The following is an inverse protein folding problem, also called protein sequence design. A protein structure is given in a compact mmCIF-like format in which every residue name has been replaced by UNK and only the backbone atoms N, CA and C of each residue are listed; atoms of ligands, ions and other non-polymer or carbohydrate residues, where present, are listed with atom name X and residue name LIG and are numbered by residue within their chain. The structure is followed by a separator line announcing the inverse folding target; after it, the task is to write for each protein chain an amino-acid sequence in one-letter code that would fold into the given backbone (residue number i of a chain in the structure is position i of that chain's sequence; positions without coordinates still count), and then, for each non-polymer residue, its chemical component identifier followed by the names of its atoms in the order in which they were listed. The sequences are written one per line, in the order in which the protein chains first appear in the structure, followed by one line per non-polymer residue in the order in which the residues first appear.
data_IF_787178749401
#
_entry.id   IF_787178749401
#
_cell.length_a   1.000
_cell.length_b   1.000
_cell.length_c   1.000
_cell.angle_alpha   90.00
_cell.angle_beta   90.00
_cell.angle_gamma   90.00
#
_symmetry.space_group_name_H-M   'P 1'
#
loop_
_entity.id
_entity.type
_entity.pdbx_description
1 polymer ?
#
# COMPACT_ATOMS: atom_id res chain seq x y z
N UNK A 1 -50.57 -26.51 22.36
CA UNK A 1 -49.78 -26.00 23.55
C UNK A 1 -48.78 -26.04 22.25
N UNK A 2 -47.78 -24.41 22.48
CA UNK A 2 -46.92 -23.94 21.96
C UNK A 2 -45.66 -24.91 21.77
N UNK A 3 -44.73 -24.60 20.82
CA UNK A 3 -44.10 -24.15 19.85
C UNK A 3 -42.82 -24.54 18.95
N UNK A 4 -42.60 -25.00 17.62
CA UNK A 4 -41.40 -25.03 17.02
C UNK A 4 -40.77 -23.86 16.80
N UNK A 5 -39.24 -23.78 17.57
CA UNK A 5 -38.44 -22.83 18.04
C UNK A 5 -37.73 -22.77 16.61
N UNK A 6 -38.17 -21.85 15.35
CA UNK A 6 -37.57 -22.00 13.79
C UNK A 6 -36.43 -21.03 14.01
N UNK A 7 -35.35 -21.72 13.93
CA UNK A 7 -33.72 -21.05 14.27
C UNK A 7 -33.59 -21.04 12.85
N UNK A 8 -33.82 -19.05 12.53
CA UNK A 8 -33.39 -18.81 11.77
C UNK A 8 -32.11 -18.49 11.59
N UNK A 9 -31.15 -18.85 10.72
CA UNK A 9 -29.92 -18.86 10.72
C UNK A 9 -29.78 -17.65 9.45
N UNK A 10 -29.48 -16.19 9.86
CA UNK A 10 -29.72 -15.40 9.31
C UNK A 10 -27.90 -15.49 8.69
N UNK A 11 -27.84 -16.16 7.84
CA UNK A 11 -26.12 -16.13 6.60
C UNK A 11 -26.29 -14.34 5.97
N UNK A 12 -25.62 -14.18 7.24
CA UNK A 12 -24.48 -12.63 6.65
C UNK A 12 -24.03 -12.77 5.39
N UNK A 13 -24.40 -12.61 4.17
CA UNK A 13 -23.74 -12.59 3.10
C UNK A 13 -22.88 -11.41 2.86
N UNK A 14 -21.30 -11.72 3.99
CA UNK A 14 -20.39 -10.20 3.80
C UNK A 14 -20.59 -10.07 2.28
N UNK A 15 -20.47 -9.25 1.60
CA UNK A 15 -20.32 -8.51 0.54
C UNK A 15 -18.76 -7.97 0.34
N UNK A 16 -17.98 -8.83 0.04
CA UNK A 16 -16.61 -8.89 -0.32
C UNK A 16 -16.40 -7.21 -0.98
N UNK A 17 -16.27 -6.32 -0.46
CA UNK A 17 -16.03 -4.95 -1.19
C UNK A 17 -14.86 -5.30 -1.94
N UNK A 18 -14.53 -5.12 -2.78
CA UNK A 18 -13.67 -5.11 -3.74
C UNK A 18 -12.48 -3.82 -3.67
N UNK A 19 -11.41 -3.80 -2.68
CA UNK A 19 -10.41 -2.46 -2.74
C UNK A 19 -10.09 -2.52 -4.15
N UNK A 20 -9.80 -3.34 -5.20
CA UNK A 20 -9.47 -2.96 -6.77
C UNK A 20 -9.36 -1.70 -7.11
N UNK A 21 -8.39 -1.69 -8.07
CA UNK A 21 -8.42 -0.49 -9.11
C UNK A 21 -7.91 -0.70 -10.15
N UNK A 22 -7.77 -0.13 -11.60
CA UNK A 22 -7.28 -0.59 -12.72
C UNK A 22 -6.39 0.90 -13.04
N UNK A 23 -5.66 0.59 -13.29
CA UNK A 23 -4.43 1.89 -13.95
C UNK A 23 -4.69 2.46 -15.47
N UNK A 24 -5.22 3.16 -15.66
CA UNK A 24 -5.59 3.43 -17.19
C UNK A 24 -4.62 4.32 -17.98
N UNK A 25 -4.40 5.02 -17.52
CA UNK A 25 -3.02 5.94 -17.56
C UNK A 25 -1.72 6.62 -16.81
N UNK A 26 -0.72 6.10 -16.93
CA UNK A 26 -0.10 5.56 -18.67
C UNK A 26 -0.15 4.34 -18.56
N UNK A 27 -0.68 3.80 -19.39
CA UNK A 27 -0.86 2.26 -19.93
C UNK A 27 -0.02 1.51 -18.71
N UNK A 28 -0.73 0.53 -18.40
CA UNK A 28 -0.82 -0.22 -17.16
C UNK A 28 0.47 -1.58 -18.25
N UNK A 29 1.01 -2.16 -17.26
CA UNK A 29 2.02 -3.28 -17.74
C UNK A 29 0.81 -4.06 -17.90
N UNK A 30 -0.11 -4.96 -17.09
CA UNK A 30 -0.82 -5.90 -17.12
C UNK A 30 -1.80 -5.95 -15.73
N UNK A 31 -3.28 -6.58 -16.34
CA UNK A 31 -3.88 -6.48 -14.36
C UNK A 31 -4.38 -7.96 -14.90
N UNK A 32 -4.82 -8.35 -13.82
CA UNK A 32 -4.79 -9.86 -13.18
C UNK A 32 -5.39 -9.50 -12.07
N UNK A 33 -6.96 -9.59 -11.19
CA UNK A 33 -7.36 -9.09 -10.22
C UNK A 33 -6.79 -9.99 -8.66
N UNK A 34 -6.85 -11.70 -9.37
CA UNK A 34 -5.98 -12.43 -8.32
C UNK A 34 -4.90 -12.02 -7.93
N UNK A 35 -4.18 -11.36 -8.72
CA UNK A 35 -2.76 -11.13 -8.65
C UNK A 35 -2.43 -9.77 -7.99
N UNK A 36 -3.45 -9.11 -7.97
CA UNK A 36 -3.11 -7.59 -7.82
C UNK A 36 -1.91 -7.34 -6.58
N UNK A 37 -2.34 -8.43 -5.54
CA UNK A 37 -1.75 -8.26 -4.34
C UNK A 37 -0.30 -8.64 -4.47
N UNK A 38 0.26 -9.14 -5.73
CA UNK A 38 1.72 -9.54 -5.64
C UNK A 38 2.65 -8.45 -6.27
N UNK A 39 3.64 -7.45 -5.25
CA UNK A 39 4.42 -7.08 -5.33
C UNK A 39 5.45 -7.89 -6.34
N UNK A 40 6.13 -6.84 -7.41
CA UNK A 40 6.22 -5.29 -7.21
C UNK A 40 4.76 -5.23 -8.11
N UNK A 41 4.63 -5.68 -9.10
CA UNK A 41 3.63 -5.07 -10.13
C UNK A 41 2.12 -5.85 -10.49
N UNK A 42 1.92 -6.35 -9.45
CA UNK A 42 0.54 -7.00 -9.68
C UNK A 42 0.88 -8.46 -10.09
N UNK A 43 2.01 -9.62 -10.15
CA UNK A 43 2.64 -10.16 -11.04
C UNK A 43 2.77 -10.20 -12.13
N UNK A 44 2.55 -8.98 -12.55
CA UNK A 44 3.34 -8.59 -13.80
C UNK A 44 4.52 -8.21 -14.00
N UNK A 45 5.79 -8.93 -13.72
CA UNK A 45 7.52 -8.52 -13.05
C UNK A 45 8.50 -8.06 -14.34
N UNK A 46 8.01 -8.67 -15.37
CA UNK A 46 8.39 -8.15 -16.71
C UNK A 46 7.80 -7.26 -17.33
N UNK A 47 9.20 -6.01 -17.53
CA UNK A 47 8.39 -4.45 -18.33
C UNK A 47 7.99 -5.13 -19.57
N UNK A 48 7.20 -4.12 -19.92
CA UNK A 48 6.81 -4.06 -21.21
C UNK A 48 7.71 -3.47 -21.95
N UNK A 49 7.65 -3.56 -23.25
CA UNK A 49 8.09 -2.89 -24.54
C UNK A 49 7.33 -1.53 -24.99
N UNK A 50 6.37 -1.62 -24.98
CA UNK A 50 5.26 -0.59 -25.38
C UNK A 50 4.98 0.48 -24.38
N UNK A 51 5.83 1.13 -24.09
CA UNK A 51 6.36 2.61 -22.94
C UNK A 51 5.65 3.54 -23.09
N UNK A 52 4.84 4.29 -22.60
CA UNK A 52 3.92 5.18 -22.95
C UNK A 52 4.80 6.49 -22.23
N UNK A 53 5.25 7.39 -23.23
CA UNK A 53 5.67 8.49 -23.39
C UNK A 53 5.55 9.62 -21.99
N UNK A 54 6.31 10.03 -20.88
CA UNK A 54 5.93 10.20 -19.77
C UNK A 54 6.82 11.87 -19.91
N UNK A 55 6.07 12.90 -20.15
CA UNK A 55 6.96 14.64 -19.71
C UNK A 55 7.41 14.43 -18.55
N UNK A 56 8.50 14.96 -18.50
CA UNK A 56 9.39 15.26 -17.34
C UNK A 56 8.54 16.84 -16.50
N UNK A 57 7.58 17.23 -17.50
CA UNK A 57 6.94 18.82 -16.83
C UNK A 57 5.78 18.12 -16.00
N UNK A 58 5.29 16.79 -16.24
CA UNK A 58 4.19 16.54 -15.33
C UNK A 58 3.34 16.01 -16.15
N UNK A 59 2.55 15.00 -16.16
CA UNK A 59 1.50 14.67 -16.65
C UNK A 59 0.31 13.71 -15.85
N UNK A 60 -1.07 13.84 -16.15
CA UNK A 60 -1.66 12.55 -15.18
C UNK A 60 -1.44 11.12 -15.17
N UNK A 61 -1.97 10.61 -13.69
CA UNK A 61 -2.23 9.46 -13.66
C UNK A 61 -3.93 9.07 -13.64
N UNK A 62 -4.56 8.43 -14.42
CA UNK A 62 -5.67 8.02 -14.45
C UNK A 62 -5.99 6.78 -13.98
N UNK A 63 -6.97 6.72 -12.79
CA UNK A 63 -7.52 5.42 -12.33
C UNK A 63 -9.08 5.53 -12.29
N UNK A 64 -9.46 4.14 -12.51
CA UNK A 64 -10.48 3.24 -12.27
C UNK A 64 -10.64 2.86 -10.90
N UNK A 65 -11.10 3.37 -9.92
CA UNK A 65 -11.27 3.00 -8.64
C UNK A 65 -12.94 2.33 -8.33
N UNK A 66 -12.32 0.47 -7.92
CA UNK A 66 -13.61 0.13 -7.37
C UNK A 66 -14.35 -0.22 -6.08
N UNK A 67 -13.27 0.58 -5.58
CA UNK A 67 -13.84 1.11 -3.84
C UNK A 67 -14.34 2.08 -3.48
N UNK A 68 -15.06 2.56 -2.44
CA UNK A 68 -15.35 4.01 -2.22
C UNK A 68 -14.20 4.97 -1.34
N UNK A 69 -13.64 4.44 -0.56
CA UNK A 69 -12.21 5.43 -0.22
C UNK A 69 -10.95 4.38 -0.42
N UNK A 70 -10.14 4.96 -0.39
CA UNK A 70 -8.73 3.90 -0.44
C UNK A 70 -7.41 5.20 -0.65
N UNK A 71 -6.54 4.40 0.54
CA UNK A 71 -5.10 5.16 0.32
C UNK A 71 -4.20 4.75 -1.03
N UNK A 72 -3.51 5.84 -1.38
CA UNK A 72 -3.25 5.65 -2.85
C UNK A 72 -1.96 6.21 -2.88
N UNK A 73 -0.83 5.56 -3.01
CA UNK A 73 1.05 6.39 -2.80
C UNK A 73 1.19 6.06 -4.66
N UNK A 74 1.94 6.83 -5.42
CA UNK A 74 2.50 7.16 -6.75
C UNK A 74 3.87 6.77 -6.13
N UNK A 75 4.76 5.72 -6.73
CA UNK A 75 5.98 6.19 -6.92
C UNK A 75 6.48 5.45 -7.87
N UNK A 76 8.27 5.35 -8.10
CA UNK A 76 8.96 5.58 -9.28
C UNK A 76 10.06 4.79 -9.52
N UNK A 77 10.45 3.87 -10.25
CA UNK A 77 11.89 2.87 -10.42
C UNK A 77 12.49 3.50 -11.44
N UNK A 78 14.15 3.74 -11.53
CA UNK A 78 14.36 4.11 -12.54
C UNK A 78 15.29 2.83 -13.48
N UNK A 79 15.13 2.83 -14.72
CA UNK A 79 15.68 1.68 -15.69
C UNK A 79 14.54 0.92 -16.79
N UNK A 80 15.23 0.21 -17.42
CA UNK A 80 14.35 -0.84 -18.27
C UNK A 80 13.85 -1.74 -17.07
N UNK A 81 14.58 -2.16 -16.35
CA UNK A 81 13.84 -2.94 -15.25
C UNK A 81 14.22 -2.91 -13.82
N UNK A 82 13.47 -1.97 -13.21
CA UNK A 82 14.01 -1.55 -11.66
C UNK A 82 13.41 -2.80 -10.89
N UNK A 83 13.05 -3.58 -11.20
CA UNK A 83 12.83 -5.13 -10.44
C UNK A 83 12.09 -4.48 -9.33
N UNK A 84 12.07 -4.80 -8.24
CA UNK A 84 11.30 -3.95 -6.27
C UNK A 84 12.04 -2.72 -6.33
N UNK A 85 12.41 -2.01 -7.22
CA UNK A 85 13.54 -0.56 -6.34
C UNK A 85 12.90 0.86 -6.94
N UNK A 86 11.84 0.67 -6.52
CA UNK A 86 10.76 2.11 -6.43
C UNK A 86 11.05 3.35 -5.19
N UNK A 87 12.05 3.71 -5.22
CA UNK A 87 12.53 4.52 -4.37
C UNK A 87 12.27 6.29 -4.59
N UNK A 88 11.45 6.34 -5.37
CA UNK A 88 10.99 7.89 -5.81
C UNK A 88 9.74 8.18 -5.58
N UNK A 89 9.34 8.98 -4.71
CA UNK A 89 7.83 9.27 -4.41
C UNK A 89 7.39 10.82 -5.51
N UNK A 90 6.37 10.15 -6.37
CA UNK A 90 5.96 11.11 -7.28
C UNK A 90 4.75 11.94 -6.53
N UNK A 91 3.59 10.69 -5.58
CA UNK A 91 2.75 11.26 -5.08
C UNK A 91 2.87 10.94 -3.44
N UNK A 92 3.21 11.15 -2.59
CA UNK A 92 2.63 10.84 -1.12
C UNK A 92 1.60 10.29 -0.88
N UNK A 93 1.27 9.00 0.15
CA UNK A 93 0.39 8.45 0.75
C UNK A 93 -0.92 9.65 0.71
N UNK A 94 -2.34 9.60 0.08
CA UNK A 94 -3.39 9.96 0.33
C UNK A 94 -5.02 9.32 0.07
N UNK A 95 -5.47 9.94 0.74
CA UNK A 95 -6.74 9.17 0.88
C UNK A 95 -7.65 9.94 -0.52
N UNK A 96 -8.29 8.91 -0.90
CA UNK A 96 -9.71 8.52 -2.18
C UNK A 96 -10.49 8.76 -1.63
N UNK A 97 -11.70 9.45 -2.00
CA UNK A 97 -13.00 8.97 -1.58
C UNK A 97 -13.98 9.15 -3.01
N UNK A 98 -14.21 8.07 -3.62
CA UNK A 98 -14.99 8.40 -4.50
C UNK A 98 -14.92 6.81 -5.82
N UNK A 99 -15.84 6.44 -6.08
CA UNK A 99 -15.38 5.06 -7.15
C UNK A 99 -15.20 5.36 -8.77
N UNK A 100 -15.77 4.88 -9.49
CA UNK A 100 -15.30 4.87 -11.04
C UNK A 100 -13.67 6.03 -11.47
N UNK A 101 -14.10 6.62 -12.30
CA UNK A 101 -12.88 7.62 -12.55
C UNK A 101 -12.39 8.90 -11.21
N UNK A 102 -11.35 8.25 -10.98
CA UNK A 102 -10.21 9.28 -10.55
C UNK A 102 -8.62 9.49 -11.14
N UNK A 103 -8.70 10.79 -11.26
CA UNK A 103 -7.49 11.39 -12.36
C UNK A 103 -6.75 12.43 -11.02
N UNK A 104 -5.43 11.91 -10.99
CA UNK A 104 -3.92 12.80 -10.45
C UNK A 104 -3.27 13.92 -11.49
N UNK A 105 -4.51 15.20 -11.66
CA UNK A 105 -4.00 15.90 -12.86
C UNK A 105 -2.41 16.14 -13.58
N UNK A 106 -1.95 16.17 -12.54
CA UNK A 106 -0.58 16.87 -12.59
C UNK A 106 0.39 15.54 -11.64
N UNK A 107 1.12 14.80 -12.05
CA UNK A 107 2.43 14.24 -11.37
C UNK A 107 3.66 14.61 -12.22
N UNK A 108 4.46 15.84 -11.55
CA UNK A 108 5.49 15.74 -12.09
C UNK A 108 6.58 15.07 -11.20
N UNK A 109 7.86 14.87 -12.13
CA UNK A 109 8.94 14.15 -11.77
C UNK A 109 10.29 15.10 -10.95
N UNK A 110 10.08 14.24 -9.71
CA UNK A 110 11.21 15.64 -8.78
C UNK A 110 12.55 15.43 -9.97
N UNK A 111 13.21 16.41 -10.06
CA UNK A 111 14.06 16.75 -10.15
C UNK A 111 15.51 16.51 -9.58
N UNK A 112 14.95 15.42 -7.92
CA UNK A 112 16.28 14.66 -7.85
C UNK A 112 16.21 13.53 -8.26
N UNK A 113 15.66 12.95 -9.15
CA UNK A 113 15.20 11.68 -9.95
C UNK A 113 16.70 12.01 -10.61
N UNK A 114 17.14 12.98 -11.28
CA UNK A 114 18.21 13.11 -12.85
C UNK A 114 17.40 12.57 -14.03
N UNK A 115 16.37 12.70 -14.16
CA UNK A 115 15.81 11.91 -15.19
C UNK A 115 16.09 12.81 -16.89
N UNK A 116 16.00 12.15 -17.85
CA UNK A 116 16.15 13.13 -19.05
C UNK A 116 15.78 12.33 -19.96
N UNK A 117 15.47 13.07 -20.78
CA UNK A 117 14.69 12.82 -21.81
C UNK A 117 15.35 11.02 -22.88
N UNK A 118 14.08 10.40 -22.81
CA UNK A 118 14.68 8.90 -23.49
C UNK A 118 15.45 7.69 -22.38
N UNK A 119 15.25 8.24 -21.39
CA UNK A 119 15.24 7.17 -20.16
C UNK A 119 14.31 6.56 -19.81
N UNK A 120 14.51 5.49 -19.95
CA UNK A 120 13.31 4.34 -18.93
C UNK A 120 13.14 4.01 -17.64
N UNK A 121 12.03 4.07 -17.35
CA UNK A 121 11.48 4.24 -15.89
C UNK A 121 10.00 3.14 -15.83
N UNK A 122 9.42 2.97 -14.78
CA UNK A 122 8.06 2.10 -14.53
C UNK A 122 7.76 3.36 -13.02
N UNK A 123 6.17 3.67 -13.36
CA UNK A 123 5.26 3.96 -12.24
C UNK A 123 5.07 3.34 -11.79
N UNK A 124 4.35 2.52 -10.56
CA UNK A 124 4.11 1.86 -9.67
C UNK A 124 2.84 2.50 -8.93
N UNK A 125 1.67 2.42 -8.83
CA UNK A 125 0.47 2.70 -8.39
C UNK A 125 0.32 1.92 -7.32
N UNK A 126 0.29 2.04 -5.83
CA UNK A 126 0.24 1.64 -4.63
C UNK A 126 -1.40 1.80 -4.18
N UNK A 127 -1.97 1.42 -3.78
CA UNK A 127 -3.40 1.12 -3.24
C UNK A 127 -3.39 0.18 -2.01
N UNK A 128 -4.00 0.31 -0.60
CA UNK A 128 -4.03 -0.11 0.27
C UNK A 128 -5.20 -1.56 -0.16
N UNK A 129 -5.21 -3.29 0.48
CA UNK A 129 -6.09 -3.30 0.02
C UNK A 129 -7.09 -3.69 1.89
N UNK A 130 -8.29 -4.48 1.17
CA UNK A 130 -9.41 -4.54 2.34
C UNK A 130 -9.37 -6.24 2.56
N UNK A 131 -9.36 -6.30 3.68
CA UNK A 131 -9.08 -5.35 5.00
C UNK A 131 -7.99 -5.05 5.24
N UNK A 132 -6.52 -5.65 4.37
CA UNK A 132 -5.29 -5.27 4.70
C UNK A 132 -4.78 -5.06 3.60
N UNK A 133 -2.98 -5.39 3.68
CA UNK A 133 -2.30 -5.56 2.72
C UNK A 133 -2.23 -4.01 2.15
N UNK A 134 -1.87 -4.46 0.60
CA UNK A 134 -1.98 -3.40 -0.65
C UNK A 134 -1.35 -4.46 -2.02
N UNK A 135 -2.45 -3.15 -3.20
CA UNK A 135 -2.69 -3.45 -4.26
C UNK A 135 -1.40 -2.91 -5.40
N UNK A 136 -1.08 -3.62 -5.93
CA UNK A 136 0.35 -2.90 -6.89
C UNK A 136 -0.29 -2.95 -8.72
N UNK A 137 -0.22 -1.69 -9.29
CA UNK A 137 -0.33 -1.90 -10.64
C UNK A 137 1.24 -1.06 -11.18
N UNK A 138 1.90 -1.74 -11.97
CA UNK A 138 2.87 -0.77 -13.24
C UNK A 138 2.74 -0.02 -14.45
N UNK A 139 2.96 1.19 -14.75
CA UNK A 139 3.16 1.34 -16.41
C UNK A 139 4.48 1.54 -16.53
N UNK A 140 5.14 1.02 -17.69
CA UNK A 140 6.59 1.37 -18.36
C UNK A 140 5.90 2.44 -18.91
N UNK A 141 7.31 3.71 -18.91
CA UNK A 141 7.39 4.42 -19.62
C UNK A 141 9.21 4.89 -20.02
N UNK A 142 8.80 5.93 -20.71
CA UNK A 142 9.82 6.70 -21.24
C UNK A 142 9.62 8.00 -20.99
N UNK A 143 10.80 8.43 -20.82
CA UNK A 143 10.69 10.00 -20.27
C UNK A 143 10.92 11.18 -21.43
N UNK A 144 10.12 12.04 -21.58
CA UNK A 144 10.38 13.00 -23.08
C UNK A 144 10.44 14.52 -22.09
N UNK A 145 11.18 14.80 -22.95
CA UNK A 145 11.00 16.61 -23.19
C UNK A 145 9.48 17.23 -23.76
N UNK A 146 9.07 16.64 -24.11
CA UNK A 146 7.38 16.94 -24.47
C UNK A 146 6.42 17.29 -23.97
N UNK A 147 5.50 18.40 -23.64
CA UNK A 147 4.76 18.44 -22.71
C UNK A 147 3.21 17.94 -23.72
N UNK A 148 2.36 17.00 -22.90
CA UNK A 148 0.82 16.63 -23.09
C UNK A 148 0.31 17.70 -23.61
N UNK A 149 -0.46 17.86 -24.74
CA UNK A 149 -1.40 18.89 -25.24
C UNK A 149 -2.66 18.62 -24.35
N UNK A 150 -3.43 20.31 -24.05
CA UNK A 150 -4.71 20.14 -23.14
C UNK A 150 -5.72 18.99 -23.87
N UNK A 151 -5.86 18.76 -25.25
CA UNK A 151 -6.56 17.77 -25.15
C UNK A 151 -5.76 16.41 -25.11
N UNK A 152 -4.84 16.27 -25.04
CA UNK A 152 -4.30 14.39 -24.72
C UNK A 152 -4.74 14.40 -23.25
N UNK A 153 -4.13 15.56 -21.86
CA UNK A 153 -4.33 15.52 -20.49
C UNK A 153 -5.84 15.58 -20.51
N UNK A 154 -7.09 16.35 -21.18
CA UNK A 154 -8.21 15.57 -21.41
C UNK A 154 -8.85 14.52 -21.54
N UNK A 155 -8.33 14.14 -22.67
CA UNK A 155 -8.38 12.44 -23.04
C UNK A 155 -7.85 11.32 -21.75
N UNK A 156 -7.09 11.54 -20.69
CA UNK A 156 -6.23 10.72 -19.92
C UNK A 156 -6.40 11.69 -18.47
N UNK A 157 -6.93 12.47 -18.38
CA UNK A 157 -7.59 12.76 -17.14
C UNK A 157 -9.35 13.54 -16.73
N UNK A 158 -10.21 12.07 -16.26
CA UNK A 158 -11.66 12.46 -16.05
C UNK A 158 -12.00 11.70 -14.74
N UNK A 159 -12.44 12.83 -13.64
CA UNK A 159 -13.02 12.72 -12.42
C UNK A 159 -14.35 12.28 -12.34
N UNK A 160 -14.68 11.03 -12.32
CA UNK A 160 -16.31 11.08 -11.77
C UNK A 160 -16.95 12.06 -10.26
N UNK A 161 -18.12 12.43 -10.70
CA UNK A 161 -18.56 13.28 -9.87
C UNK A 161 -18.82 12.35 -8.44
N UNK A 162 -18.24 13.33 -7.29
CA UNK A 162 -18.20 13.50 -5.60
C UNK A 162 -17.00 12.59 -5.29
N UNK A 163 -15.81 12.29 -6.63
CA UNK A 163 -14.67 11.83 -6.26
C UNK A 163 -13.95 13.12 -5.56
N UNK A 164 -13.16 12.73 -4.06
CA UNK A 164 -12.85 13.65 -3.68
C UNK A 164 -11.09 12.76 -2.90
N UNK A 165 -9.88 14.45 -2.57
CA UNK A 165 -8.70 13.60 -2.17
C UNK A 165 -8.23 14.68 -0.42
N UNK A 166 -7.63 13.97 0.23
CA UNK A 166 -7.57 14.32 1.34
C UNK A 166 -5.82 13.62 1.89
N UNK A 167 -5.26 14.86 2.04
CA UNK A 167 -3.90 14.79 2.57
C UNK A 167 -3.43 13.46 3.96
N UNK A 168 -3.05 12.65 3.98
CA UNK A 168 -2.82 12.09 5.58
C UNK A 168 -1.46 12.81 6.26
N UNK A 169 -1.50 12.92 7.19
CA UNK A 169 -0.65 13.31 8.20
C UNK A 169 0.21 12.32 8.65
N UNK A 170 1.71 12.50 8.22
CA UNK A 170 2.94 11.41 8.18
C UNK A 170 2.24 10.65 7.48
N UNK A 171 2.54 10.23 6.47
CA UNK A 171 2.05 9.62 5.31
C UNK A 171 2.93 8.20 5.18
N UNK A 172 2.75 6.89 5.46
CA UNK A 172 3.69 6.27 5.39
C UNK A 172 3.01 5.43 4.35
N UNK A 173 3.49 4.18 3.92
CA UNK A 173 3.34 3.29 2.48
C UNK A 173 1.71 2.86 2.58
N UNK A 174 0.93 3.61 1.54
CA UNK A 174 -0.23 2.70 1.57
C UNK A 174 -0.53 1.54 1.63
N UNK A 175 0.18 0.33 1.09
CA UNK A 175 0.11 -0.96 1.57
C UNK A 175 0.14 -1.34 3.31
N UNK A 176 0.64 -0.49 3.93
CA UNK A 176 0.66 -0.85 5.64
C UNK A 176 -0.74 0.22 6.00
N UNK A 177 -1.41 0.65 5.40
CA UNK A 177 -2.64 1.24 5.84
C UNK A 177 -3.86 0.44 5.80
N UNK A 178 -5.08 0.68 6.50
CA UNK A 178 -6.24 0.35 6.60
C UNK A 178 -6.85 1.53 6.16
N UNK A 179 -8.33 0.60 5.89
CA UNK A 179 -9.22 1.90 6.19
C UNK A 179 -9.72 1.96 7.45
N UNK A 180 -9.73 3.32 8.01
CA UNK A 180 -9.95 4.02 9.05
C UNK A 180 -11.47 4.10 9.22
N UNK A 181 -12.03 3.41 9.13
CA UNK A 181 -13.44 3.35 10.02
C UNK A 181 -13.28 5.05 10.56
N UNK A 182 -14.17 5.75 10.46
CA UNK A 182 -14.26 7.22 11.42
C UNK A 182 -15.01 6.46 12.22
N UNK A 183 -14.89 6.09 13.57
CA UNK A 183 -15.53 5.58 14.84
C UNK A 183 -14.42 6.30 16.01
N UNK A 184 -14.39 7.71 15.59
CA UNK A 184 -13.54 8.18 16.89
C UNK A 184 -15.00 8.87 17.92
N UNK A 185 -15.30 7.88 18.72
CA UNK A 185 -15.59 8.27 20.24
C UNK A 185 -14.73 8.43 21.14
N UNK A 186 -13.58 9.31 21.10
CA UNK A 186 -12.81 9.36 22.33
C UNK A 186 -13.34 10.06 23.61
N UNK A 187 -13.73 9.30 24.18
CA UNK A 187 -14.27 9.36 25.99
C UNK A 187 -13.05 9.51 26.11
N UNK A 188 -12.61 10.96 26.83
CA UNK A 188 -11.54 11.35 27.92
C UNK A 188 -11.58 10.27 29.63
N UNK A 189 -11.25 9.77 29.44
CA UNK A 189 -10.71 8.92 30.70
C UNK A 189 -9.81 9.32 31.41
N UNK A 190 -9.93 10.04 32.45
CA UNK A 190 -8.95 10.68 33.14
C UNK A 190 -8.32 9.90 33.92
N UNK A 191 -7.02 9.17 34.02
CA UNK A 191 -5.74 8.37 34.87
C UNK A 191 -5.41 9.44 35.47
N UNK A 192 -4.95 9.64 36.84
CA UNK A 192 -3.88 10.49 37.70
C UNK A 192 -2.56 9.79 37.75
N UNK A 193 -2.00 10.72 37.78
CA UNK A 193 -0.46 10.69 38.15
C UNK A 193 -0.28 11.07 39.80
N UNK A 194 0.51 9.34 39.99
CA UNK A 194 0.91 10.01 41.52
C UNK A 194 2.72 9.61 41.50
N UNK A 195 3.38 11.18 41.64
CA UNK A 195 4.46 10.70 41.40
C UNK A 195 5.18 10.27 42.95
N UNK A 196 6.14 9.32 42.16
CA UNK A 196 7.39 9.01 43.49
C UNK A 196 8.73 8.52 42.80
N UNK A 197 9.38 9.52 43.36
CA UNK A 197 10.79 10.01 42.72
C UNK A 197 11.73 8.37 43.08
N UNK A 198 13.16 8.58 42.17
CA UNK A 198 13.73 7.27 42.12
C UNK A 198 14.97 8.15 43.24
N UNK A 199 15.81 6.92 43.81
CA UNK A 199 17.10 8.13 44.48
C UNK A 199 17.74 6.17 44.56
N UNK A 200 18.74 6.19 43.82
CA UNK A 200 19.73 5.01 43.36
C UNK A 200 20.75 5.29 44.70
N UNK A 201 21.24 3.85 44.75
CA UNK A 201 22.35 3.47 45.32
C UNK A 201 22.69 1.80 44.83
N UNK A 202 24.29 1.69 44.85
CA UNK A 202 24.80 0.16 44.14
C UNK A 202 25.41 -0.35 45.76
N UNK A 203 25.79 -1.74 45.00
CA UNK A 203 26.59 -2.35 45.66
C UNK A 203 26.25 -3.54 46.60
N UNK A 204 26.77 -5.01 46.10
CA UNK A 204 27.58 -6.12 46.46
C UNK A 204 27.03 -7.04 47.44
N UNK A 205 27.29 -8.17 46.80
CA UNK A 205 27.25 -9.62 47.57
C UNK A 205 26.55 -10.19 48.13
N UNK A 206 26.97 -11.80 47.46
CA UNK A 206 27.43 -12.90 47.78
C UNK A 206 26.09 -14.29 48.94
N UNK A 207 25.66 -15.47 48.17
CA UNK A 207 26.11 -16.67 48.62
C UNK A 207 25.18 -17.46 49.39
N UNK A 208 24.18 -18.54 48.75
CA UNK A 208 24.16 -19.53 49.46
C UNK A 208 23.07 -20.27 48.11
N UNK A 209 22.68 -21.59 47.91
CA UNK A 209 23.42 -22.98 47.93
C UNK A 209 22.74 -24.20 47.74
N UNK A 210 23.06 -24.75 47.02
CA UNK A 210 22.61 -26.41 46.76
C UNK A 210 21.13 -26.90 46.78
N UNK A 211 20.74 -27.75 45.93
CA UNK A 211 21.09 -29.22 45.29
C UNK A 211 20.24 -28.90 43.98
N UNK A 212 21.11 -29.71 43.15
CA UNK A 212 21.92 -30.72 42.79
C UNK A 212 21.01 -32.05 42.58
N UNK A 213 20.84 -32.57 41.15
CA UNK A 213 20.85 -33.97 41.45
C UNK A 213 19.16 -34.45 40.52
N UNK A 214 19.02 -34.88 39.33
CA UNK A 214 20.00 -35.63 38.37
C UNK A 214 18.93 -36.48 36.89
N UNK A 215 19.47 -36.31 35.56
CA UNK A 215 20.04 -37.84 35.46
C UNK A 215 18.45 -38.50 35.04
N UNK A 216 18.52 -39.31 33.93
CA UNK A 216 19.39 -39.66 32.58
C UNK A 216 18.67 -40.30 31.63
N UNK A 217 18.42 -40.00 30.35
CA UNK A 217 19.55 -40.90 29.19
C UNK A 217 18.94 -41.64 28.60
N UNK A 218 19.06 -42.14 26.91
CA UNK A 218 19.02 -43.13 26.90
C UNK A 218 17.95 -43.34 24.97
N UNK A 219 18.34 -43.12 24.13
CA UNK A 219 19.27 -43.75 23.37
C UNK A 219 19.31 -43.46 21.81
N UNK A 220 20.61 -42.80 21.35
CA UNK A 220 20.70 -43.97 20.41
C UNK A 220 20.49 -43.72 18.55
N UNK A 221 20.52 -43.28 17.64
CA UNK A 221 22.08 -43.82 17.18
C UNK A 221 21.59 -44.06 15.56
N UNK A 222 21.43 -43.77 14.41
CA UNK A 222 22.66 -43.73 13.15
C UNK A 222 21.84 -45.12 12.45
N UNK A 223 21.49 -44.52 11.05
CA UNK A 223 22.05 -45.54 10.11
C UNK A 223 21.69 -44.76 8.51
N UNK A 224 22.53 -43.97 7.92
CA UNK A 224 23.01 -44.79 6.76
C UNK A 224 22.27 -45.42 5.59
N UNK A 225 21.51 -44.46 4.51
CA UNK A 225 21.83 -44.75 3.22
C UNK A 225 21.20 -43.48 2.57
#
# INVERSE_FOLDING_TARGET
MLSPTALLLSASLTTLASAHFVLDWPVKRGFDDDKSGTFPCGGFDTPSSNRTAFPLSGAPIQLDMHHTETNVMVVLGVGNDPGTAFNIILRPTFRERGPENFCMGDIEIPASANLTEGMNATIQVVSNGDPDGGLYQCADITITNTPLTTDEVSQHCTNSSGVTTQAISNPGNANETSESSSSASGTASSSSASATASTGAATLNSWSGVWALGAAALGGAAALL
#
